data_IF_298004620432
#
_entry.id   IF_298004620432
#
_cell.length_a   1.000
_cell.length_b   1.000
_cell.length_c   1.000
_cell.angle_alpha   90.00
_cell.angle_beta   90.00
_cell.angle_gamma   90.00
#
_symmetry.space_group_name_H-M   'P 1'
#
loop_
_entity.id
_entity.type
_entity.pdbx_description
1 polymer ?
#
# COMPACT_ATOMS: atom_id res chain seq x y z
N UNK A 1 -83.64 1.20 -65.04
CA UNK A 1 -82.77 1.36 -65.70
C UNK A 1 -81.08 0.82 -65.78
N UNK A 2 -80.85 0.36 -66.98
CA UNK A 2 -79.32 -0.31 -66.60
C UNK A 2 -78.33 -0.10 -66.67
N UNK A 3 -77.07 0.24 -65.27
CA UNK A 3 -75.63 -0.19 -66.12
C UNK A 3 -74.82 -1.10 -64.92
N UNK A 4 -74.35 -2.18 -65.24
CA UNK A 4 -73.07 -2.65 -64.33
C UNK A 4 -72.01 -2.62 -65.65
N UNK A 5 -71.09 -2.77 -65.21
CA UNK A 5 -69.94 -2.92 -64.18
C UNK A 5 -68.60 -2.55 -63.63
N UNK A 6 -67.88 -2.59 -62.95
CA UNK A 6 -66.52 -3.22 -62.69
C UNK A 6 -66.04 -3.15 -61.69
N UNK A 7 -64.97 -4.67 -61.33
CA UNK A 7 -64.19 -5.53 -60.50
C UNK A 7 -62.69 -4.53 -60.65
N UNK A 8 -62.20 -4.22 -59.36
CA UNK A 8 -61.13 -4.45 -58.84
C UNK A 8 -60.13 -5.03 -57.62
N UNK A 9 -60.23 -6.05 -57.57
CA UNK A 9 -59.15 -6.61 -56.42
C UNK A 9 -58.09 -5.76 -55.54
N UNK A 10 -58.14 -6.01 -54.46
CA UNK A 10 -56.96 -5.69 -54.01
C UNK A 10 -56.70 -6.86 -52.65
N UNK A 11 -55.19 -7.24 -53.16
CA UNK A 11 -54.69 -8.44 -52.79
C UNK A 11 -54.24 -8.19 -51.03
N UNK A 12 -54.28 -8.47 -50.44
CA UNK A 12 -53.80 -8.45 -48.65
C UNK A 12 -52.66 -8.49 -48.54
N UNK A 13 -51.48 -8.22 -48.49
CA UNK A 13 -50.01 -8.37 -48.41
C UNK A 13 -49.40 -8.59 -47.05
N UNK A 14 -49.71 -9.63 -46.13
CA UNK A 14 -49.32 -9.64 -45.34
C UNK A 14 -47.35 -9.43 -45.00
N UNK A 15 -47.78 -8.63 -44.00
CA UNK A 15 -46.07 -7.94 -43.86
C UNK A 15 -45.60 -8.52 -42.67
N UNK A 16 -44.44 -9.66 -42.70
CA UNK A 16 -44.02 -10.60 -41.69
C UNK A 16 -42.98 -9.45 -41.07
N UNK A 17 -43.08 -8.70 -40.42
CA UNK A 17 -41.91 -8.22 -39.14
C UNK A 17 -40.71 -9.23 -38.88
N UNK A 18 -40.08 -9.62 -39.81
CA UNK A 18 -39.22 -10.08 -38.27
C UNK A 18 -38.37 -9.67 -37.81
N UNK A 19 -38.47 -9.61 -36.36
CA UNK A 19 -37.60 -8.76 -35.67
C UNK A 19 -35.90 -9.28 -35.18
N UNK A 20 -35.14 -9.24 -35.89
CA UNK A 20 -33.76 -9.56 -35.72
C UNK A 20 -33.27 -8.98 -34.32
N UNK A 21 -33.19 -9.77 -33.06
CA UNK A 21 -32.26 -9.21 -32.18
C UNK A 21 -30.69 -9.46 -32.51
N UNK A 22 -30.45 -8.41 -32.39
CA UNK A 22 -28.85 -8.64 -32.29
C UNK A 22 -28.04 -8.60 -31.07
N UNK A 23 -27.68 -9.88 -30.71
CA UNK A 23 -26.81 -10.08 -29.75
C UNK A 23 -25.74 -9.64 -29.60
N UNK A 24 -25.36 -8.20 -29.08
CA UNK A 24 -24.16 -7.64 -29.14
C UNK A 24 -23.74 -8.23 -27.97
N UNK A 25 -22.81 -9.21 -28.48
CA UNK A 25 -21.49 -9.49 -27.27
C UNK A 25 -20.57 -8.64 -27.13
N UNK A 26 -20.86 -7.72 -25.82
CA UNK A 26 -19.68 -7.15 -25.28
C UNK A 26 -18.71 -8.29 -24.60
N UNK A 27 -17.49 -8.20 -25.08
CA UNK A 27 -16.39 -9.59 -25.20
C UNK A 27 -16.19 -7.89 -24.35
N UNK A 28 -15.58 -8.17 -23.21
CA UNK A 28 -14.81 -7.15 -21.85
C UNK A 28 -13.13 -8.24 -22.24
N UNK A 29 -12.28 -7.11 -23.18
CA UNK A 29 -11.21 -7.65 -23.33
C UNK A 29 -11.02 -7.17 -21.91
N UNK A 30 -10.57 -7.75 -20.65
CA UNK A 30 -9.80 -7.83 -19.59
C UNK A 30 -8.51 -7.51 -20.01
N UNK A 31 -7.38 -6.81 -19.76
CA UNK A 31 -6.32 -5.96 -19.87
C UNK A 31 -5.64 -7.25 -19.53
N UNK A 32 -4.60 -7.58 -20.15
CA UNK A 32 -3.77 -8.57 -19.31
C UNK A 32 -2.80 -7.74 -18.15
N UNK A 33 -2.98 -8.33 -16.96
CA UNK A 33 -2.38 -7.57 -15.68
C UNK A 33 -0.97 -7.28 -16.09
N UNK A 34 -0.58 -6.21 -16.29
CA UNK A 34 0.58 -5.65 -16.34
C UNK A 34 1.74 -6.53 -15.68
N UNK A 35 2.37 -7.33 -15.89
CA UNK A 35 3.78 -7.55 -15.20
C UNK A 35 4.39 -6.71 -14.79
N UNK A 36 4.39 -6.56 -13.33
CA UNK A 36 4.56 -5.78 -12.77
C UNK A 36 6.18 -5.45 -13.24
N UNK A 37 7.21 -4.20 -13.55
CA UNK A 37 8.20 -4.37 -13.23
C UNK A 37 9.51 -4.83 -12.19
N UNK A 38 8.69 -4.90 -11.06
CA UNK A 38 9.47 -4.66 -9.81
C UNK A 38 9.35 -6.38 -9.37
N UNK A 39 8.34 -6.96 -9.23
CA UNK A 39 7.76 -8.44 -8.63
C UNK A 39 6.33 -8.39 -9.33
N UNK A 40 6.30 -9.98 -10.15
CA UNK A 40 5.02 -10.23 -10.37
C UNK A 40 4.79 -11.50 -9.67
N UNK A 41 3.55 -11.66 -8.89
CA UNK A 41 2.88 -12.97 -8.64
C UNK A 41 2.08 -14.06 -9.65
N UNK A 42 2.86 -15.11 -9.48
CA UNK A 42 2.08 -16.00 -10.65
C UNK A 42 0.91 -16.87 -10.65
N UNK A 43 0.78 -16.82 -8.88
CA UNK A 43 -0.43 -17.54 -8.46
C UNK A 43 -0.79 -16.90 -7.11
N UNK A 44 -1.94 -17.77 -6.73
CA UNK A 44 -3.13 -17.60 -5.80
C UNK A 44 -2.23 -17.67 -4.43
N UNK A 45 -2.40 -17.03 -2.99
CA UNK A 45 -1.53 -17.18 -1.93
C UNK A 45 -2.37 -17.12 -1.01
N UNK A 46 -2.02 -18.27 0.20
CA UNK A 46 -3.43 -18.55 0.81
C UNK A 46 -2.79 -18.81 2.35
N UNK A 47 -3.78 -18.71 3.70
CA UNK A 47 -3.04 -19.83 4.57
C UNK A 47 -2.32 -21.45 4.39
N UNK A 48 -0.75 -21.39 4.41
CA UNK A 48 0.27 -22.76 4.55
C UNK A 48 1.47 -22.25 3.40
N UNK A 49 0.82 -21.14 2.13
CA UNK A 49 1.92 -20.39 1.29
C UNK A 49 3.09 -20.09 2.12
N UNK A 50 4.52 -20.76 1.47
CA UNK A 50 5.50 -19.77 2.07
C UNK A 50 6.58 -19.64 0.88
N UNK A 51 7.68 -18.91 1.33
CA UNK A 51 8.43 -18.56 0.58
C UNK A 51 8.52 -17.46 -0.12
N UNK A 52 9.25 -16.73 -0.80
CA UNK A 52 9.46 -15.56 -1.60
C UNK A 52 8.21 -15.06 -1.39
N UNK A 53 7.33 -15.43 -2.66
CA UNK A 53 5.65 -14.77 -2.87
C UNK A 53 4.99 -14.23 -1.57
N UNK A 54 5.33 -15.18 -0.75
CA UNK A 54 4.55 -14.36 0.97
C UNK A 54 5.60 -13.51 1.30
N UNK A 55 6.63 -13.87 1.27
CA UNK A 55 7.84 -12.35 1.70
C UNK A 55 7.11 -11.19 1.26
N UNK A 56 7.50 -11.00 -0.66
CA UNK A 56 6.74 -10.35 -0.86
C UNK A 56 5.71 -9.58 -1.10
N UNK A 57 4.54 -10.47 -0.48
CA UNK A 57 3.30 -9.89 -0.40
C UNK A 57 3.18 -9.65 1.21
N UNK A 58 4.27 -10.05 2.03
CA UNK A 58 3.77 -9.37 3.57
C UNK A 58 4.80 -8.39 3.80
N UNK A 59 5.42 -8.25 2.91
CA UNK A 59 6.17 -6.39 2.53
C UNK A 59 4.81 -5.10 2.40
N UNK A 60 4.14 -5.65 1.33
CA UNK A 60 3.36 -4.92 0.68
C UNK A 60 1.95 -4.66 1.63
N UNK A 61 1.63 -5.43 2.41
CA UNK A 61 0.50 -5.62 3.34
C UNK A 61 0.35 -5.30 4.97
N UNK A 62 2.28 -5.37 5.35
CA UNK A 62 2.95 -5.01 6.70
C UNK A 62 1.99 -3.86 6.99
N UNK A 63 1.61 -2.73 6.68
CA UNK A 63 1.35 -1.15 7.26
C UNK A 63 -0.63 -2.28 7.43
N UNK A 64 -1.26 -2.85 7.58
CA UNK A 64 -2.21 -3.13 7.59
C UNK A 64 -2.40 -4.82 8.56
N UNK A 65 -1.12 -5.05 9.14
CA UNK A 65 -1.33 -5.71 10.45
C UNK A 65 -2.28 -5.49 11.30
N UNK A 66 -2.45 -6.15 12.40
CA UNK A 66 -3.78 -6.27 13.69
C UNK A 66 -2.76 -4.67 14.33
N UNK A 67 -3.79 -4.37 14.93
CA UNK A 67 -3.39 -3.14 15.75
C UNK A 67 -2.15 -3.62 17.42
N UNK A 68 -1.39 -3.00 17.54
CA UNK A 68 -0.35 -3.32 18.25
C UNK A 68 0.12 -4.94 18.83
N UNK A 69 0.43 -5.15 17.44
CA UNK A 69 1.10 -5.90 17.02
C UNK A 69 2.43 -5.99 16.28
N UNK A 70 3.34 -6.97 16.53
CA UNK A 70 4.65 -6.76 15.77
C UNK A 70 4.58 -7.62 14.38
N UNK A 71 4.41 -7.15 13.02
CA UNK A 71 4.48 -7.95 11.98
C UNK A 71 5.21 -8.62 11.83
N UNK A 72 5.30 -9.86 11.41
CA UNK A 72 6.63 -10.69 10.75
C UNK A 72 6.42 -10.54 9.49
N UNK A 73 7.74 -10.56 9.14
CA UNK A 73 8.36 -11.09 7.28
C UNK A 73 9.05 -12.01 7.25
N UNK A 74 8.39 -13.29 7.34
CA UNK A 74 9.27 -14.83 7.49
C UNK A 74 8.88 -15.19 6.34
N UNK A 75 8.05 -15.02 5.24
CA UNK A 75 7.73 -15.48 4.23
C UNK A 75 6.88 -16.92 4.47
N UNK A 76 5.98 -17.03 5.70
CA UNK A 76 4.86 -18.16 5.81
C UNK A 76 3.87 -17.15 5.95
N UNK A 77 2.69 -17.62 5.52
CA UNK A 77 1.46 -17.57 5.05
C UNK A 77 0.91 -17.86 6.01
N UNK A 78 0.83 -17.72 7.73
CA UNK A 78 -0.14 -17.71 8.62
C UNK A 78 -1.03 -16.97 9.29
N UNK A 79 -1.94 -16.60 10.06
CA UNK A 79 -2.89 -16.03 10.20
C UNK A 79 -2.80 -14.59 10.40
N UNK A 80 -1.38 -14.06 11.14
CA UNK A 80 -0.75 -12.59 10.72
C UNK A 80 -1.07 -11.99 9.72
N UNK A 81 -0.15 -12.68 8.53
CA UNK A 81 -0.54 -12.87 6.95
C UNK A 81 -2.03 -12.35 6.60
N UNK A 82 -2.89 -13.77 7.00
CA UNK A 82 -4.18 -13.62 6.49
C UNK A 82 -5.31 -12.39 7.31
N UNK A 83 -4.37 -11.96 8.30
CA UNK A 83 -5.45 -10.85 8.59
C UNK A 83 -4.95 -9.45 8.09
N UNK A 84 -3.84 -9.24 7.75
CA UNK A 84 -2.92 -8.32 7.21
C UNK A 84 -3.47 -7.94 5.93
N UNK A 85 -3.90 -9.16 5.10
CA UNK A 85 -4.46 -9.48 3.73
C UNK A 85 -6.04 -8.90 3.87
N UNK A 86 -6.56 -9.44 4.96
CA UNK A 86 -7.99 -8.75 4.97
C UNK A 86 -8.12 -7.64 5.06
N UNK A 87 -7.37 -6.91 5.77
CA UNK A 87 -7.38 -5.45 6.28
C UNK A 87 -7.08 -5.00 4.86
N UNK A 88 -5.79 -4.70 4.24
CA UNK A 88 -5.96 -4.33 3.09
C UNK A 88 -6.85 -4.92 2.23
N UNK A 89 -7.99 -5.87 2.03
CA UNK A 89 -8.49 -6.11 0.91
C UNK A 89 -10.03 -4.87 1.22
N UNK A 90 -10.13 -4.84 2.52
CA UNK A 90 -11.47 -4.19 2.95
C UNK A 90 -10.78 -2.83 2.75
N UNK A 91 -9.52 -2.02 3.14
CA UNK A 91 -9.48 -0.86 3.10
C UNK A 91 -9.59 -0.42 1.52
N UNK A 92 -9.03 -1.04 0.75
CA UNK A 92 -9.32 -1.09 -0.81
C UNK A 92 -10.51 -1.48 -1.51
N UNK A 93 -11.03 -1.83 -0.45
CA UNK A 93 -12.53 -2.25 -1.11
C UNK A 93 -13.22 -3.64 -1.86
N UNK A 94 -12.28 -4.42 -1.99
CA UNK A 94 -12.32 -5.34 -2.46
C UNK A 94 -13.03 -6.63 -1.29
N UNK A 95 -13.14 -7.68 -1.91
CA UNK A 95 -13.69 -9.01 -1.08
C UNK A 95 -12.76 -9.21 0.50
N UNK A 96 -12.71 -9.59 1.18
CA UNK A 96 -11.80 -9.33 3.02
C UNK A 96 -12.05 -10.85 2.88
N UNK A 97 -11.43 -11.83 1.91
CA UNK A 97 -11.63 -13.10 2.45
C UNK A 97 -9.52 -13.19 2.73
N UNK A 98 -8.93 -12.85 2.85
CA UNK A 98 -7.69 -12.89 3.33
C UNK A 98 -7.17 -14.21 2.31
N UNK A 99 -7.76 -13.83 1.33
CA UNK A 99 -6.83 -14.84 0.05
C UNK A 99 -5.96 -13.77 -0.91
N UNK A 100 -4.87 -13.61 -0.99
CA UNK A 100 -4.02 -13.18 -2.13
C UNK A 100 -4.53 -13.79 -3.12
N UNK A 101 -5.73 -13.27 -3.88
CA UNK A 101 -5.65 -13.86 -5.42
C UNK A 101 -5.15 -12.62 -6.69
N UNK A 102 -5.83 -12.75 -7.57
CA UNK A 102 -6.03 -11.62 -8.54
C UNK A 102 -5.89 -10.15 -8.75
N UNK A 103 -6.70 -10.01 -8.02
CA UNK A 103 -7.83 -9.14 -7.32
C UNK A 103 -6.49 -8.21 -6.30
N UNK A 104 -6.24 -8.49 -5.57
CA UNK A 104 -5.13 -8.18 -4.17
C UNK A 104 -4.19 -8.02 -5.29
N UNK A 105 -3.63 -8.69 -6.06
CA UNK A 105 -2.17 -8.61 -6.53
C UNK A 105 -2.21 -7.42 -7.75
N UNK A 106 -3.55 -7.15 -8.33
CA UNK A 106 -3.44 -6.12 -9.46
C UNK A 106 -3.76 -4.51 -8.47
N UNK A 107 -4.34 -4.86 -7.22
CA UNK A 107 -4.36 -3.40 -6.61
C UNK A 107 -3.42 -3.04 -5.70
N UNK A 108 -2.25 -3.98 -5.60
CA UNK A 108 -1.04 -3.81 -5.27
C UNK A 108 -0.23 -3.26 -6.03
N UNK A 109 -0.23 -3.87 -7.78
CA UNK A 109 0.50 -3.17 -8.84
C UNK A 109 0.15 -1.64 -9.02
N UNK A 110 -1.21 -1.85 -8.67
CA UNK A 110 -1.68 -0.24 -9.26
C UNK A 110 -0.97 0.48 -7.85
N UNK A 111 -0.84 0.12 -6.89
CA UNK A 111 0.34 0.92 -5.71
C UNK A 111 1.62 1.07 -5.68
N UNK A 112 2.36 0.19 -6.69
CA UNK A 112 3.78 0.06 -6.67
C UNK A 112 4.37 0.33 -7.96
N UNK A 113 5.74 1.42 -7.91
CA UNK A 113 6.30 1.72 -9.06
C UNK A 113 7.22 0.67 -9.28
N UNK A 114 7.81 1.06 -10.52
CA UNK A 114 8.91 0.21 -11.03
C UNK A 114 9.87 -0.79 -10.18
N UNK A 115 10.77 0.29 -9.44
CA UNK A 115 11.59 0.04 -8.42
C UNK A 115 11.53 -0.83 -6.78
N UNK A 116 9.90 -0.96 -7.26
CA UNK A 116 9.23 -1.66 -5.90
C UNK A 116 9.39 -0.71 -4.55
N UNK A 117 9.03 0.48 -4.48
CA UNK A 117 8.58 1.55 -3.74
C UNK A 117 6.85 1.33 -3.83
N UNK A 118 6.41 1.87 -2.81
CA UNK A 118 5.01 2.30 -3.04
C UNK A 118 5.22 3.83 -3.78
N UNK A 119 4.17 4.19 -4.78
CA UNK A 119 3.78 5.42 -5.62
C UNK A 119 3.84 6.70 -5.18
N UNK A 120 3.33 6.72 -3.29
CA UNK A 120 3.88 7.92 -3.02
C UNK A 120 5.15 8.21 -2.18
N UNK A 121 6.31 6.91 -2.06
CA UNK A 121 7.33 7.16 -1.25
C UNK A 121 8.44 6.58 -2.30
N UNK A 122 9.28 7.55 -2.24
CA UNK A 122 10.64 7.63 -3.32
C UNK A 122 11.97 7.09 -2.41
N UNK A 123 13.18 6.78 -2.94
CA UNK A 123 13.95 6.48 -2.51
C UNK A 123 14.97 7.36 -1.71
N UNK A 124 14.86 8.50 -2.59
CA UNK A 124 15.33 9.91 -2.56
C UNK A 124 14.86 10.87 -1.59
N UNK A 125 13.63 10.03 -0.71
CA UNK A 125 13.09 10.86 0.04
C UNK A 125 13.35 10.10 1.23
N UNK A 126 14.15 8.98 1.53
CA UNK A 126 14.40 7.73 2.72
C UNK A 126 16.09 8.27 2.71
N UNK A 127 16.87 8.47 1.77
CA UNK A 127 18.13 8.52 2.04
C UNK A 127 18.25 9.28 2.80
N UNK A 128 19.94 9.33 3.13
CA UNK A 128 20.69 9.85 4.32
C UNK A 128 20.42 12.10 4.29
N UNK A 129 19.35 12.21 5.28
CA UNK A 129 18.81 13.21 5.32
C UNK A 129 19.50 14.76 5.18
N UNK A 130 21.19 14.20 5.67
CA UNK A 130 22.13 15.26 6.18
C UNK A 130 22.90 15.55 4.75
N UNK A 131 22.97 14.25 3.80
CA UNK A 131 24.46 14.49 2.86
C UNK A 131 23.60 13.46 1.74
N UNK A 132 22.27 13.67 1.34
CA UNK A 132 21.53 13.00 0.58
C UNK A 132 22.76 11.15 0.02
N UNK A 133 21.72 10.50 -0.77
CA UNK A 133 22.56 9.16 -0.72
C UNK A 133 22.40 7.91 -0.08
N UNK A 134 23.22 7.38 -0.01
CA UNK A 134 23.64 6.31 0.67
C UNK A 134 25.01 6.06 1.72
N UNK A 135 25.45 7.10 2.16
CA UNK A 135 26.75 6.75 2.92
C UNK A 135 26.82 5.09 3.62
N UNK A 136 27.68 4.68 3.96
CA UNK A 136 28.87 3.56 4.31
C UNK A 136 27.23 3.46 5.63
N UNK A 137 27.04 2.39 5.76
CA UNK A 137 26.20 2.18 7.12
C UNK A 137 27.16 1.82 8.44
N UNK A 138 26.67 1.77 9.97
CA UNK A 138 27.22 1.49 10.72
C UNK A 138 27.84 -0.10 10.60
N UNK A 139 29.03 -0.10 11.10
CA UNK A 139 29.37 -1.16 11.30
C UNK A 139 28.90 -2.70 11.81
N UNK A 140 29.10 -3.78 10.80
CA UNK A 140 27.47 -5.25 10.67
C UNK A 140 26.64 -4.87 9.62
N UNK A 141 26.12 -3.45 9.55
CA UNK A 141 24.96 -3.69 8.37
C UNK A 141 25.45 -2.73 7.33
N UNK A 142 24.75 -3.75 6.22
CA UNK A 142 24.75 -3.34 4.81
C UNK A 142 23.77 -2.68 4.04
N UNK A 143 24.16 -1.61 2.85
CA UNK A 143 23.37 -0.97 2.40
C UNK A 143 21.80 -1.73 1.97
N UNK A 144 22.20 -2.70 1.38
CA UNK A 144 21.02 -4.28 0.92
C UNK A 144 19.88 -4.14 1.69
N UNK A 145 20.57 -4.21 3.76
CA UNK A 145 19.72 -4.22 4.61
C UNK A 145 19.21 -3.37 4.71
N UNK A 146 19.69 -1.80 5.39
CA UNK A 146 19.08 -0.13 5.10
C UNK A 146 17.77 -0.62 4.48
N UNK A 147 18.23 -0.38 3.20
CA UNK A 147 17.19 -0.49 1.82
C UNK A 147 15.78 -1.47 2.14
N UNK A 148 16.13 -2.45 2.19
CA UNK A 148 15.30 -3.67 2.98
C UNK A 148 14.26 -3.48 3.67
N UNK A 149 14.77 -2.85 4.92
CA UNK A 149 13.87 -2.02 6.11
C UNK A 149 13.70 -1.12 5.49
N UNK A 150 13.75 -0.30 4.75
CA UNK A 150 13.15 1.19 4.36
C UNK A 150 12.01 0.81 3.40
N UNK A 151 12.04 -0.22 2.79
CA UNK A 151 11.23 -0.50 1.64
C UNK A 151 9.55 -1.09 2.36
N UNK A 152 10.31 -1.79 3.43
CA UNK A 152 9.19 -2.09 4.65
C UNK A 152 8.34 -0.76 5.22
N UNK A 153 9.20 0.49 5.75
CA UNK A 153 9.23 1.58 6.30
C UNK A 153 7.40 2.26 4.97
N UNK A 154 8.43 1.94 4.19
CA UNK A 154 8.02 2.87 2.97
C UNK A 154 6.02 2.26 2.68
N UNK A 155 6.16 0.82 2.64
CA UNK A 155 4.77 0.08 2.10
C UNK A 155 3.98 0.41 3.80
N UNK A 156 4.61 0.58 4.52
CA UNK A 156 3.99 0.81 6.12
C UNK A 156 3.01 2.82 6.19
N UNK A 157 3.65 3.03 5.48
CA UNK A 157 3.82 4.98 5.63
C UNK A 157 2.94 5.01 4.72
N UNK A 158 2.41 4.22 3.05
CA UNK A 158 1.91 4.40 2.14
C UNK A 158 0.15 3.41 2.97
N UNK A 159 0.21 2.50 3.67
CA UNK A 159 -1.13 2.60 4.64
C UNK A 159 -1.52 3.27 5.43
N UNK A 160 -0.68 4.16 5.88
CA UNK A 160 -1.15 5.28 7.09
C UNK A 160 -1.72 6.42 6.12
N UNK A 161 -0.91 6.93 5.34
CA UNK A 161 -1.54 7.66 3.77
C UNK A 161 -2.35 7.44 3.74
N UNK A 162 -3.44 6.28 2.73
CA UNK A 162 -4.44 5.70 3.06
C UNK A 162 -5.06 5.92 4.19
N UNK A 163 -5.30 5.43 4.97
CA UNK A 163 -6.35 5.55 6.53
C UNK A 163 -6.52 6.73 6.76
N UNK A 164 -5.73 8.31 6.09
CA UNK A 164 -5.83 9.47 6.35
C UNK A 164 -6.31 9.81 5.40
N UNK A 165 -7.53 8.87 4.64
CA UNK A 165 -7.94 9.90 3.75
C UNK A 165 -7.10 9.89 2.19
N UNK A 166 -5.92 9.53 1.52
CA UNK A 166 -5.06 9.56 0.75
C UNK A 166 -4.52 11.26 0.56
N UNK A 167 -4.57 11.97 1.81
CA UNK A 167 -3.76 12.93 1.92
C UNK A 167 -2.28 12.40 1.45
N UNK A 168 -1.37 13.67 1.47
CA UNK A 168 0.11 14.02 1.63
C UNK A 168 0.80 14.05 2.38
N UNK A 169 1.58 13.04 2.50
CA UNK A 169 2.68 12.87 3.72
C UNK A 169 4.16 13.31 3.25
N UNK A 170 4.44 13.99 4.45
CA UNK A 170 6.26 14.36 3.80
C UNK A 170 7.04 13.30 4.55
N UNK A 171 8.31 13.22 4.50
CA UNK A 171 9.28 13.18 4.99
C UNK A 171 10.07 13.59 5.17
N UNK A 172 10.65 14.09 6.46
CA UNK A 172 11.45 15.16 7.04
C UNK A 172 12.58 14.18 7.33
N UNK A 173 12.82 12.65 7.60
CA UNK A 173 13.61 11.93 7.80
C UNK A 173 13.78 10.48 7.73
N UNK A 174 14.23 9.69 6.90
CA UNK A 174 14.48 8.32 7.19
C UNK A 174 15.56 7.09 7.75
N UNK A 175 16.66 7.32 6.23
CA UNK A 175 18.50 6.53 6.83
C UNK A 175 18.79 8.11 7.67
N UNK A 176 19.69 7.64 8.71
CA UNK A 176 20.67 8.05 8.83
C UNK A 176 22.42 7.50 9.01
N UNK A 177 23.40 8.15 8.07
CA UNK A 177 24.52 7.43 8.61
C UNK A 177 24.79 7.81 9.97
N UNK A 178 25.76 7.70 10.42
CA UNK A 178 26.38 7.21 11.92
C UNK A 178 26.83 8.85 12.19
N UNK A 179 27.50 9.53 10.89
CA UNK A 179 27.43 10.90 10.66
C UNK A 179 26.58 11.58 10.75
N UNK A 180 25.92 11.68 10.33
CA UNK A 180 24.35 12.28 10.39
C UNK A 180 23.49 12.23 11.28
N UNK A 181 23.31 11.07 12.00
CA UNK A 181 22.61 10.77 13.91
C UNK A 181 23.65 11.23 14.88
N UNK A 182 24.83 11.58 14.73
CA UNK A 182 25.25 12.24 15.81
C UNK A 182 25.12 13.73 15.40
N UNK A 183 25.15 14.00 14.10
CA UNK A 183 25.30 15.54 13.97
C UNK A 183 24.09 16.46 14.08
N UNK A 184 22.89 15.42 14.19
CA UNK A 184 21.43 15.47 14.70
C UNK A 184 20.81 15.04 16.11
N UNK A 185 22.02 14.80 16.96
CA UNK A 185 22.08 14.77 18.70
C UNK A 185 21.49 13.25 18.70
N UNK A 186 20.99 12.24 17.83
CA UNK A 186 20.43 11.51 17.84
C UNK A 186 20.63 10.26 18.60
N UNK A 187 20.17 9.41 19.21
CA UNK A 187 20.10 8.37 20.33
C UNK A 187 21.26 7.00 19.55
N UNK A 188 22.35 6.57 19.87
CA UNK A 188 23.40 5.45 19.77
C UNK A 188 22.71 4.17 19.26
N UNK A 189 21.57 3.96 19.50
CA UNK A 189 20.82 2.60 19.13
C UNK A 189 19.27 2.97 18.35
N UNK A 190 19.70 4.29 17.22
CA UNK A 190 18.36 4.55 16.71
C UNK A 190 18.06 3.82 15.73
N UNK A 191 16.75 3.89 15.01
CA UNK A 191 16.17 3.20 14.35
C UNK A 191 16.43 3.52 12.96
N UNK A 192 16.78 4.97 13.19
CA UNK A 192 17.56 5.73 11.76
C UNK A 192 18.80 4.81 11.17
N UNK A 193 19.77 4.39 12.43
CA UNK A 193 21.15 4.19 11.90
C UNK A 193 20.70 2.83 10.76
N UNK A 194 19.75 1.66 11.00
CA UNK A 194 19.20 0.89 10.17
C UNK A 194 18.32 0.67 9.21
N UNK A 195 18.15 1.77 8.72
CA UNK A 195 16.81 1.99 7.86
C UNK A 195 15.49 1.64 8.15
N UNK A 196 15.09 1.44 9.16
CA UNK A 196 14.24 1.01 10.28
C UNK A 196 13.44 1.88 10.46
N UNK A 197 13.16 3.47 10.49
CA UNK A 197 12.38 4.39 10.78
C UNK A 197 11.76 5.07 9.83
N UNK A 198 11.28 6.17 9.95
CA UNK A 198 10.63 7.27 9.43
C UNK A 198 10.35 8.64 10.07
N UNK A 199 10.59 9.33 9.79
CA UNK A 199 10.06 10.91 10.64
C UNK A 199 8.94 11.37 9.64
N UNK A 200 7.68 11.49 9.95
CA UNK A 200 6.48 12.15 8.65
C UNK A 200 5.59 13.32 9.80
N UNK A 201 5.31 14.40 8.67
CA UNK A 201 4.31 15.43 9.03
C UNK A 201 3.69 15.65 8.00
N UNK A 202 2.51 16.51 8.25
CA UNK A 202 1.32 16.47 7.34
C UNK A 202 1.90 17.07 5.73
N UNK A 203 1.66 16.68 4.88
CA UNK A 203 1.86 17.04 3.43
C UNK A 203 1.01 18.04 3.19
N UNK A 204 -0.32 17.93 4.15
CA UNK A 204 -1.32 19.22 3.42
C UNK A 204 -2.40 19.44 4.92
N UNK A 205 -2.78 20.24 4.92
CA UNK A 205 -3.60 21.14 5.69
C UNK A 205 -5.19 19.85 6.14
N UNK A 206 -5.16 18.81 5.38
CA UNK A 206 -5.97 17.95 5.70
C UNK A 206 -5.62 16.76 6.73
N UNK A 207 -4.66 16.78 6.99
CA UNK A 207 -3.69 15.79 8.08
C UNK A 207 -2.92 16.70 9.13
N UNK A 208 -3.26 15.80 10.46
CA UNK A 208 -2.37 16.42 11.67
C UNK A 208 -1.68 15.89 12.27
N UNK A 209 -0.78 15.88 13.03
CA UNK A 209 0.72 15.20 13.61
C UNK A 209 -0.10 14.27 14.93
N UNK A 210 -1.10 14.38 15.25
CA UNK A 210 -1.83 13.64 15.92
C UNK A 210 -3.03 12.65 14.70
N UNK A 211 -3.56 12.87 13.54
CA UNK A 211 -3.83 12.46 12.67
C UNK A 211 -2.75 11.35 12.31
N UNK A 212 -1.53 11.12 11.92
CA UNK A 212 -0.69 10.82 11.35
C UNK A 212 -0.59 10.03 12.76
N UNK A 213 -0.31 10.49 14.04
CA UNK A 213 0.20 9.58 15.59
C UNK A 213 -1.02 8.30 15.58
N UNK A 214 -2.10 8.70 15.44
CA UNK A 214 -2.88 7.88 15.97
C UNK A 214 -3.26 6.37 14.57
N UNK A 215 -3.24 7.22 13.12
CA UNK A 215 -2.62 6.04 12.16
C UNK A 215 -2.01 5.22 12.05
N UNK A 216 -0.87 5.37 12.21
CA UNK A 216 0.22 4.66 12.55
C UNK A 216 0.32 3.70 13.67
N UNK A 217 -0.43 3.69 14.60
CA UNK A 217 -0.24 2.67 15.44
C UNK A 217 -0.75 1.08 15.83
N UNK A 218 -1.35 1.06 14.36
CA UNK A 218 -1.12 0.12 13.67
C UNK A 218 -0.32 -0.72 12.90
N UNK A 219 0.24 0.40 12.27
CA UNK A 219 1.24 0.15 10.81
C UNK A 219 2.55 0.14 11.43
N UNK A 220 3.13 0.92 12.57
CA UNK A 220 4.51 0.79 13.19
C UNK A 220 4.19 0.63 14.45
N UNK A 221 5.51 -0.63 14.99
CA UNK A 221 5.76 -0.92 16.48
C UNK A 221 5.99 0.45 16.93
N UNK A 222 6.72 1.18 16.45
CA UNK A 222 6.98 1.87 17.55
C UNK A 222 6.30 3.61 17.12
N UNK A 223 6.02 4.00 17.96
CA UNK A 223 5.58 5.53 17.35
C UNK A 223 5.72 6.78 18.46
N UNK A 224 6.44 7.83 18.06
CA UNK A 224 7.07 8.75 19.05
C UNK A 224 6.40 9.82 18.62
N UNK A 225 5.75 11.09 18.88
CA UNK A 225 5.01 12.14 18.71
C UNK A 225 4.76 13.20 19.67
N UNK A 226 3.59 14.44 19.73
CA UNK A 226 3.70 15.49 20.34
C UNK A 226 3.23 15.01 21.82
N UNK A 227 4.12 15.73 23.11
CA UNK A 227 4.19 15.41 24.81
C UNK A 227 4.99 13.87 24.71
N UNK A 228 6.02 13.42 24.09
CA UNK A 228 7.12 13.07 23.93
C UNK A 228 8.45 14.16 23.91
N UNK A 229 9.60 13.79 24.59
CA UNK A 229 10.32 14.47 24.35
C UNK A 229 11.30 14.76 23.08
N UNK A 230 11.22 15.99 22.78
CA UNK A 230 11.84 16.21 21.20
C UNK A 230 11.12 15.59 20.08
N UNK A 231 10.16 15.40 20.57
CA UNK A 231 9.16 14.84 19.09
C UNK A 231 7.79 15.28 18.90
N UNK A 232 7.77 16.78 19.13
CA UNK A 232 6.27 18.11 19.30
C UNK A 232 6.17 18.24 17.64
N UNK A 233 7.42 18.20 16.68
CA UNK A 233 7.21 18.60 15.11
C UNK A 233 7.30 17.52 14.08
N UNK A 234 7.16 16.59 14.32
CA UNK A 234 7.34 15.14 13.77
C UNK A 234 6.77 14.17 14.62
N UNK A 235 6.48 12.59 13.45
CA UNK A 235 5.87 11.38 14.21
C UNK A 235 7.06 10.68 13.54
N UNK A 236 7.37 10.24 14.84
CA UNK A 236 8.44 9.21 14.44
C UNK A 236 8.23 7.83 14.32
N UNK A 237 8.49 7.08 13.55
CA UNK A 237 8.11 5.90 13.19
C UNK A 237 9.02 4.76 13.66
N UNK A 238 8.61 3.60 14.03
CA UNK A 238 10.14 2.98 13.74
C UNK A 238 9.43 1.88 13.71
N UNK A 239 10.26 0.23 13.24
CA UNK A 239 10.39 -0.71 13.44
C UNK A 239 10.95 -1.94 13.98
N UNK A 240 10.04 -1.91 15.40
CA UNK A 240 10.71 -2.98 16.48
C UNK A 240 10.16 -4.03 16.85
N UNK A 241 11.10 -4.94 17.55
CA UNK A 241 10.42 -6.35 18.26
C UNK A 241 9.58 -6.34 19.25
N UNK A 242 9.33 -4.83 19.66
CA UNK A 242 8.15 -4.86 20.73
C UNK A 242 7.56 -3.09 20.20
N UNK A 243 6.21 -3.71 20.83
CA UNK A 243 5.31 -2.33 20.59
C UNK A 243 5.62 -1.04 21.78
N UNK A 244 5.73 -0.04 21.20
CA UNK A 244 6.20 1.14 22.19
C UNK A 244 5.24 2.21 21.44
N UNK A 245 3.87 2.92 22.00
CA UNK A 245 3.78 4.04 21.10
C UNK A 245 3.55 5.51 22.38
N UNK A 246 4.23 6.38 22.14
CA UNK A 246 4.50 7.34 23.20
C UNK A 246 4.15 8.82 22.45
N UNK A 247 2.82 9.33 22.92
CA UNK A 247 2.54 11.14 22.14
C UNK A 247 1.35 11.41 22.79
N UNK A 248 1.53 11.76 24.15
CA UNK A 248 0.49 12.14 25.18
C UNK A 248 -0.37 12.98 25.02
N UNK A 249 0.13 14.08 24.03
CA UNK A 249 -0.89 15.00 23.54
C UNK A 249 -1.71 14.44 22.27
N UNK A 250 -1.69 13.51 22.01
CA UNK A 250 -2.50 12.68 20.40
C UNK A 250 -3.30 11.71 21.30
N UNK A 251 -3.08 10.70 22.43
CA UNK A 251 -3.53 9.74 22.86
C UNK A 251 -3.25 9.45 24.40
#
# INVERSE_FOLDING_TARGET
MRLTPRRLGTVIGSLLVTLATSLVAITSTVAPAQADACYTWSGTLQQGSTGNAVTQLQIRVAGWAATGTVFSIDGSYGPATTTAVRNFQAAYGLAADGVAGANTFNKIYALQDDDCTPIHFSWSEVDDVCYGGWPTPISGVTITQVKANLMQAMWRAEAIRHRLGDNPLRVTSAYRSKACNDQVGGASNSNHLYGRAMDLVPGSSATTMCGIARASRQSFPQVLGPGYPDHSDHIHLGIQSSVYHSASQCF
#
